data_IF_957962121770
#
_entry.id   IF_957962121770
#
_cell.length_a   1.000
_cell.length_b   1.000
_cell.length_c   1.000
_cell.angle_alpha   90.00
_cell.angle_beta   90.00
_cell.angle_gamma   90.00
#
_symmetry.space_group_name_H-M   'P 1'
#
loop_
_entity.id
_entity.type
_entity.pdbx_description
1 polymer ?
#
# COMPACT_ATOMS: atom_id res chain seq x y z
N UNK A 1 -15.21 24.39 -11.92
CA UNK A 1 -16.00 25.52 -11.56
C UNK A 1 -15.86 25.31 -10.28
N UNK A 2 -14.96 25.80 -9.51
CA UNK A 2 -14.79 25.93 -8.07
C UNK A 2 -14.59 27.02 -7.56
N UNK A 3 -15.04 27.93 -6.66
CA UNK A 3 -14.78 28.89 -5.64
C UNK A 3 -13.56 29.07 -4.70
N UNK A 4 -12.39 30.02 -5.00
CA UNK A 4 -11.81 29.30 -3.79
C UNK A 4 -12.19 29.70 -2.17
N UNK A 5 -11.94 28.82 -1.35
CA UNK A 5 -12.22 29.35 0.16
C UNK A 5 -11.31 29.93 0.40
N UNK A 6 -12.00 31.23 1.11
CA UNK A 6 -11.11 31.96 2.39
C UNK A 6 -10.03 31.61 3.84
N UNK A 7 -11.13 29.99 3.76
CA UNK A 7 -10.73 29.39 5.18
C UNK A 7 -9.17 29.27 5.49
N UNK A 8 -8.36 29.08 5.18
CA UNK A 8 -7.18 28.80 5.06
C UNK A 8 -5.78 30.01 4.75
N UNK A 9 -6.31 31.23 4.92
CA UNK A 9 -4.92 32.10 4.62
C UNK A 9 -4.39 32.36 3.10
N UNK A 10 -5.70 32.22 2.31
CA UNK A 10 -4.90 31.81 0.38
C UNK A 10 -4.34 32.84 0.04
N UNK A 11 -4.12 34.14 1.04
CA UNK A 11 -3.80 35.24 0.05
C UNK A 11 -2.60 35.64 -0.76
N UNK A 12 -1.45 34.16 -0.54
CA UNK A 12 -0.28 33.87 -1.93
C UNK A 12 -0.35 32.75 -2.09
N UNK A 13 -0.73 31.73 -1.49
CA UNK A 13 -0.86 30.20 -1.84
C UNK A 13 -1.43 29.75 -2.98
N UNK A 14 -2.72 30.34 -3.45
CA UNK A 14 -3.61 30.23 -4.48
C UNK A 14 -3.74 31.52 -5.43
N UNK A 15 -2.94 32.36 -5.76
CA UNK A 15 -2.75 33.72 -6.40
C UNK A 15 -3.00 33.22 -7.75
N UNK A 16 -1.96 32.34 -7.58
CA UNK A 16 -1.72 31.51 -9.19
C UNK A 16 -2.85 31.11 -9.90
N UNK A 17 -4.00 30.60 -9.27
CA UNK A 17 -5.36 29.94 -9.53
C UNK A 17 -6.44 31.26 -9.87
N UNK A 18 -6.29 32.10 -9.46
CA UNK A 18 -7.03 33.83 -9.97
C UNK A 18 -6.19 34.21 -11.12
N UNK A 19 -7.16 34.77 -11.55
CA UNK A 19 -7.36 35.79 -12.66
C UNK A 19 -7.47 37.43 -12.44
N UNK A 20 -6.44 37.87 -13.14
CA UNK A 20 -6.62 39.59 -12.81
C UNK A 20 -8.02 39.63 -12.50
N UNK A 21 -8.82 39.49 -13.37
CA UNK A 21 -9.94 39.95 -13.99
C UNK A 21 -10.37 40.59 -12.36
N UNK A 22 -10.36 38.75 -12.06
CA UNK A 22 -11.71 38.27 -10.12
C UNK A 22 -10.68 38.44 -9.24
N UNK A 23 -9.28 39.57 -9.13
CA UNK A 23 -8.57 40.28 -8.69
C UNK A 23 -8.81 41.32 -8.64
N UNK A 24 -9.36 42.46 -9.28
CA UNK A 24 -9.28 43.58 -9.55
C UNK A 24 -10.57 44.26 -8.57
N UNK A 25 -11.88 43.57 -8.37
CA UNK A 25 -12.69 44.04 -7.52
C UNK A 25 -12.00 44.33 -5.83
N UNK A 26 -11.16 43.37 -5.68
CA UNK A 26 -10.57 43.39 -4.19
C UNK A 26 -9.46 43.98 -4.13
N UNK A 27 -8.57 44.09 -5.35
CA UNK A 27 -7.82 45.44 -5.42
C UNK A 27 -8.09 46.38 -5.06
N UNK A 28 -8.95 46.99 -5.73
CA UNK A 28 -10.09 48.38 -5.58
C UNK A 28 -10.33 48.59 -5.00
N UNK A 29 -11.21 47.50 -3.52
CA UNK A 29 -11.62 47.79 -2.21
C UNK A 29 -10.33 47.90 -1.75
N UNK A 30 -9.73 46.99 -1.67
CA UNK A 30 -8.25 47.58 -0.96
C UNK A 30 -7.97 49.00 -0.76
N UNK A 31 -7.29 49.35 -2.60
CA UNK A 31 -6.89 50.86 -2.88
C UNK A 31 -7.72 51.92 -1.97
N UNK A 32 -9.11 51.31 -1.46
CA UNK A 32 -9.84 52.67 -1.15
C UNK A 32 -9.51 52.73 0.42
N UNK A 33 -9.53 51.33 0.79
CA UNK A 33 -9.66 51.20 2.47
C UNK A 33 -8.40 51.44 2.88
N UNK A 34 -6.91 51.07 2.39
CA UNK A 34 -6.18 51.27 2.75
C UNK A 34 -5.05 51.51 1.23
N UNK A 35 -5.13 53.09 1.38
CA UNK A 35 -4.07 53.40 0.32
C UNK A 35 -2.64 53.29 0.41
N UNK A 36 -2.14 53.37 1.66
CA UNK A 36 -0.75 53.06 2.17
C UNK A 36 -0.65 51.62 1.80
N UNK A 37 -1.29 50.48 2.26
CA UNK A 37 -0.99 49.42 1.82
C UNK A 37 -0.36 48.72 3.35
N UNK A 38 -0.93 49.29 4.44
CA UNK A 38 -0.67 49.01 6.02
C UNK A 38 -1.03 47.78 6.63
N UNK A 39 -2.25 46.48 5.64
CA UNK A 39 -2.73 45.84 6.18
C UNK A 39 -2.48 44.67 4.66
N UNK A 40 -2.15 43.46 6.12
CA UNK A 40 -1.84 42.20 4.46
C UNK A 40 -1.17 42.58 3.40
N UNK A 41 -0.33 43.03 3.41
CA UNK A 41 0.61 43.89 2.29
C UNK A 41 1.27 42.64 1.49
N UNK A 42 0.72 42.46 0.32
CA UNK A 42 1.25 41.58 -0.65
C UNK A 42 0.30 40.17 -0.79
N UNK A 43 -0.82 39.84 -0.19
CA UNK A 43 -1.85 39.01 0.35
C UNK A 43 -3.08 39.16 -1.19
N UNK A 44 -2.88 38.51 -1.96
CA UNK A 44 -4.89 38.75 -3.27
C UNK A 44 -3.78 39.97 -4.10
N UNK A 45 -2.36 40.37 -4.13
CA UNK A 45 -2.12 41.41 -4.78
C UNK A 45 -1.10 40.46 -5.97
N UNK A 46 -1.05 40.92 -7.24
CA UNK A 46 0.30 40.69 -8.47
C UNK A 46 1.04 41.77 -8.33
N UNK A 47 1.91 41.96 -7.96
CA UNK A 47 3.04 42.79 -8.14
C UNK A 47 3.20 43.51 -9.52
N UNK A 48 2.53 43.31 -10.73
CA UNK A 48 2.07 44.12 -11.90
C UNK A 48 0.57 45.07 -11.74
N UNK A 49 0.08 44.62 -10.79
CA UNK A 49 -1.07 45.18 -10.40
C UNK A 49 -0.95 46.26 -8.98
N UNK A 50 0.05 46.66 -8.67
CA UNK A 50 1.02 47.55 -7.28
C UNK A 50 0.15 48.81 -7.31
N UNK A 51 -0.50 48.50 -5.77
CA UNK A 51 -1.16 49.13 -5.49
C UNK A 51 -0.32 50.12 -4.57
N UNK A 52 1.42 50.04 -4.59
CA UNK A 52 1.94 51.39 -3.83
C UNK A 52 3.33 50.76 -4.98
N UNK A 53 4.01 51.65 -5.49
CA UNK A 53 5.10 51.90 -5.98
C UNK A 53 6.14 52.27 -4.83
N UNK A 54 6.94 51.09 -4.70
CA UNK A 54 7.88 51.19 -3.64
C UNK A 54 8.84 52.64 -3.59
N UNK A 55 8.03 53.23 -2.83
CA UNK A 55 9.01 54.77 -2.44
C UNK A 55 10.51 54.57 -1.86
N UNK A 56 10.54 53.38 -1.91
CA UNK A 56 12.30 53.40 -1.13
C UNK A 56 13.09 51.76 -2.17
N UNK A 57 13.87 52.04 -2.48
CA UNK A 57 15.03 50.75 -2.28
C UNK A 57 14.98 49.94 -1.77
N UNK A 58 15.00 50.17 -0.30
CA UNK A 58 13.95 49.32 1.02
C UNK A 58 12.91 48.63 1.20
N UNK A 59 12.30 49.30 0.63
CA UNK A 59 10.79 49.06 0.85
C UNK A 59 10.55 48.23 -0.66
N UNK A 60 10.95 48.20 -1.47
CA UNK A 60 10.80 47.13 -2.78
C UNK A 60 12.06 45.78 -1.96
N UNK A 61 12.91 45.64 -1.86
CA UNK A 61 14.04 44.52 -1.05
C UNK A 61 13.04 44.09 0.25
N UNK A 62 12.46 44.92 1.29
CA UNK A 62 11.63 44.60 2.14
C UNK A 62 10.27 43.55 1.87
N UNK A 63 9.53 43.61 0.52
CA UNK A 63 8.69 43.25 -0.54
C UNK A 63 8.96 42.24 -0.67
N UNK A 64 10.32 41.83 -1.47
CA UNK A 64 10.78 41.04 -2.13
C UNK A 64 11.01 39.70 -1.00
N UNK A 65 11.59 40.18 0.32
CA UNK A 65 11.83 39.61 1.51
C UNK A 65 10.97 38.94 2.19
N UNK A 66 9.89 39.32 2.20
CA UNK A 66 8.84 39.21 2.66
C UNK A 66 7.91 38.16 1.30
N UNK A 67 8.04 38.35 0.12
CA UNK A 67 7.22 37.40 -0.47
C UNK A 67 8.62 36.09 -0.70
N UNK A 68 9.74 36.26 -0.35
CA UNK A 68 10.39 35.08 -0.66
C UNK A 68 10.41 34.62 1.00
N UNK A 69 10.03 35.24 1.91
CA UNK A 69 9.98 34.40 3.37
C UNK A 69 8.69 33.60 2.97
N UNK A 70 7.69 33.86 2.24
CA UNK A 70 6.44 33.42 2.29
C UNK A 70 6.13 32.47 0.87
N UNK A 71 7.13 32.31 0.57
CA UNK A 71 6.95 30.73 -0.51
C UNK A 71 7.27 29.51 0.54
N UNK A 72 6.75 28.52 0.01
CA UNK A 72 6.93 27.35 1.28
C UNK A 72 7.90 27.02 0.86
N UNK A 73 8.61 26.73 -0.46
CA UNK A 73 9.97 26.89 0.03
C UNK A 73 11.04 28.21 0.54
N UNK A 74 10.99 27.73 1.89
CA UNK A 74 11.60 28.54 2.64
C UNK A 74 12.99 28.77 1.84
N UNK A 75 12.86 29.72 1.87
CA UNK A 75 14.21 30.56 0.92
C UNK A 75 15.25 30.50 0.55
N UNK A 76 16.07 29.32 1.31
CA UNK A 76 17.25 28.85 1.21
C UNK A 76 17.05 27.85 -0.08
N UNK A 77 16.15 27.76 -0.84
CA UNK A 77 15.43 25.88 -1.55
C UNK A 77 15.48 26.21 -2.80
N UNK A 78 16.28 27.18 -3.92
CA UNK A 78 16.40 26.56 -5.06
C UNK A 78 17.20 25.44 -5.20
N UNK A 79 18.25 25.21 -4.29
CA UNK A 79 19.08 23.86 -4.35
C UNK A 79 18.68 23.34 -3.74
N UNK A 80 17.69 22.73 -2.31
CA UNK A 80 17.30 21.80 -1.37
C UNK A 80 16.15 22.11 -2.39
N UNK A 81 15.09 22.59 -2.68
CA UNK A 81 13.91 22.18 -3.38
C UNK A 81 14.33 20.95 -4.90
N UNK A 82 15.38 21.04 -5.19
CA UNK A 82 15.91 20.07 -6.25
C UNK A 82 16.51 18.91 -5.73
N UNK A 83 17.08 19.10 -4.59
CA UNK A 83 17.72 17.71 -3.31
C UNK A 83 16.02 17.09 -3.17
N UNK A 84 15.46 17.32 -2.67
CA UNK A 84 14.05 17.49 -2.33
C UNK A 84 13.16 16.04 -3.17
N UNK A 85 13.35 16.98 -4.62
CA UNK A 85 12.29 16.44 -5.51
C UNK A 85 12.77 15.25 -6.00
N UNK A 86 14.18 14.79 -5.82
CA UNK A 86 14.97 13.81 -6.27
C UNK A 86 15.25 12.83 -5.06
N UNK A 87 14.73 13.07 -3.81
CA UNK A 87 15.25 12.31 -3.03
C UNK A 87 13.97 11.47 -2.41
N UNK A 88 14.01 10.33 -1.57
CA UNK A 88 13.39 9.42 -1.14
C UNK A 88 12.14 10.10 -0.01
N UNK A 89 12.62 11.35 0.66
CA UNK A 89 11.32 12.33 1.55
C UNK A 89 10.78 13.04 0.65
N UNK A 90 11.30 13.63 -0.38
CA UNK A 90 10.86 14.33 -1.19
C UNK A 90 9.69 13.68 -1.96
N UNK A 91 9.70 12.29 -2.80
CA UNK A 91 8.94 11.62 -2.90
C UNK A 91 7.56 11.79 -2.12
N UNK A 92 8.09 11.78 -0.94
CA UNK A 92 6.81 11.28 0.61
C UNK A 92 6.14 12.44 0.41
N UNK A 93 6.92 13.62 0.69
CA UNK A 93 5.98 15.17 0.99
C UNK A 93 5.50 15.43 -0.16
N UNK A 94 5.51 14.89 -1.97
CA UNK A 94 5.27 15.15 -3.09
C UNK A 94 3.55 14.30 -2.47
N UNK A 95 4.14 13.31 -2.46
CA UNK A 95 2.84 11.96 -2.31
C UNK A 95 1.54 12.80 -1.23
N UNK A 96 1.97 13.45 -0.63
CA UNK A 96 0.77 13.67 0.54
C UNK A 96 0.44 15.49 0.61
N UNK A 97 1.01 16.24 -0.27
CA UNK A 97 0.81 17.32 -0.22
C UNK A 97 -0.34 18.23 -0.68
N UNK A 98 -0.77 17.83 -1.35
CA UNK A 98 -2.51 17.83 -1.74
C UNK A 98 -3.98 17.47 -1.06
N UNK A 99 -3.14 16.87 0.18
CA UNK A 99 -4.15 16.69 1.26
C UNK A 99 -5.39 17.84 1.39
N UNK A 100 -6.50 17.61 1.27
CA UNK A 100 -7.47 18.75 1.67
C UNK A 100 -8.17 18.19 2.92
N UNK A 101 -7.31 17.63 3.92
CA UNK A 101 -8.01 17.16 5.34
C UNK A 101 -9.40 16.52 5.30
N UNK A 102 -9.89 16.39 4.52
CA UNK A 102 -11.53 16.36 4.54
C UNK A 102 -12.22 14.89 5.00
N UNK A 103 -11.11 14.08 5.59
CA UNK A 103 -11.12 12.53 6.16
C UNK A 103 -12.37 12.08 5.90
N UNK A 104 -12.50 12.07 4.46
CA UNK A 104 -13.28 11.36 3.51
C UNK A 104 -13.10 9.68 3.50
N UNK A 105 -11.75 9.56 3.51
CA UNK A 105 -10.60 8.57 3.94
C UNK A 105 -10.92 7.78 5.29
N UNK A 106 -11.70 8.52 6.34
CA UNK A 106 -11.51 7.42 7.41
C UNK A 106 -12.57 6.96 7.54
N UNK A 107 -13.81 6.90 7.18
CA UNK A 107 -14.92 5.48 7.33
C UNK A 107 -14.23 4.15 6.63
N UNK A 108 -13.42 4.62 5.73
CA UNK A 108 -12.91 2.81 4.93
C UNK A 108 -11.96 2.45 5.36
N UNK A 109 -10.99 3.09 6.25
CA UNK A 109 -9.54 2.52 6.71
C UNK A 109 -10.20 1.84 8.11
N UNK A 110 -9.54 0.35 7.65
CA UNK A 110 -9.19 -0.80 8.45
C UNK A 110 -8.59 -0.73 9.90
N UNK A 111 -7.66 0.23 10.22
CA UNK A 111 -7.36 0.65 10.92
C UNK A 111 -7.52 1.57 11.86
N UNK A 112 -8.73 2.89 11.13
CA UNK A 112 -9.66 3.79 11.93
C UNK A 112 -10.16 2.90 12.97
N UNK A 113 -10.41 3.25 14.38
CA UNK A 113 -11.57 3.29 15.35
C UNK A 113 -11.97 4.60 15.93
N UNK A 114 -12.83 4.92 15.44
CA UNK A 114 -13.46 6.25 16.40
C UNK A 114 -13.76 6.22 17.57
N UNK A 115 -13.04 7.41 18.29
CA UNK A 115 -13.36 7.14 19.14
C UNK A 115 -11.51 6.66 20.60
N UNK A 116 -10.75 5.72 19.97
CA UNK A 116 -9.86 4.98 20.11
C UNK A 116 -8.44 5.53 19.95
N UNK A 117 -8.41 5.98 18.63
CA UNK A 117 -6.95 6.79 18.06
C UNK A 117 -7.08 7.67 16.72
N UNK A 118 -6.85 8.50 16.77
CA UNK A 118 -6.95 9.62 16.21
C UNK A 118 -6.15 9.62 14.79
N UNK A 119 -4.80 9.45 15.54
CA UNK A 119 -3.79 8.96 14.71
C UNK A 119 -3.93 8.61 13.60
N UNK A 120 -4.67 7.28 13.53
CA UNK A 120 -4.52 5.91 12.81
C UNK A 120 -5.43 6.17 11.64
N UNK A 121 -6.06 7.54 11.12
CA UNK A 121 -6.89 7.32 10.29
C UNK A 121 -6.03 8.14 9.27
N UNK A 122 -5.83 7.44 7.97
CA UNK A 122 -5.23 7.72 6.61
C UNK A 122 -5.08 9.29 6.62
N UNK A 123 -6.06 9.80 6.63
CA UNK A 123 -5.71 11.65 6.88
C UNK A 123 -5.25 11.92 8.16
N UNK A 124 -4.97 11.57 9.04
CA UNK A 124 -3.96 11.73 10.34
C UNK A 124 -2.88 11.61 9.94
N UNK A 125 -2.44 9.91 9.44
CA UNK A 125 -0.92 9.51 9.13
C UNK A 125 -0.77 10.68 8.17
N UNK A 126 -1.09 10.80 7.39
CA UNK A 126 -0.58 12.23 6.09
C UNK A 126 -0.47 13.15 6.62
N UNK A 127 -1.19 13.98 7.78
CA UNK A 127 -0.59 14.66 8.52
C UNK A 127 0.61 14.87 9.20
N UNK A 128 0.83 14.13 10.34
CA UNK A 128 1.68 13.23 10.79
C UNK A 128 3.19 12.92 9.74
N UNK A 129 3.03 12.54 8.49
CA UNK A 129 3.60 12.20 7.20
C UNK A 129 4.39 13.62 6.98
N UNK A 130 3.42 14.81 7.02
CA UNK A 130 3.58 15.87 6.95
C UNK A 130 4.71 16.98 7.75
N UNK A 131 4.43 16.87 8.97
CA UNK A 131 4.63 17.27 10.13
C UNK A 131 6.11 16.28 10.39
N UNK A 132 6.66 15.52 10.19
CA UNK A 132 7.48 14.51 10.59
C UNK A 132 8.59 14.66 9.36
N UNK A 133 8.44 14.82 7.83
CA UNK A 133 8.88 15.23 6.89
C UNK A 133 9.82 16.98 7.24
N UNK A 134 8.96 17.97 7.81
CA UNK A 134 9.25 19.36 8.13
C UNK A 134 10.13 19.38 9.18
N UNK A 135 10.01 17.90 10.46
CA UNK A 135 10.91 17.69 11.42
C UNK A 135 12.29 17.34 11.26
N UNK A 136 12.34 16.47 10.23
CA UNK A 136 13.35 15.96 9.59
C UNK A 136 14.40 17.13 8.77
N UNK A 137 13.48 18.01 7.78
CA UNK A 137 14.26 19.10 7.35
C UNK A 137 14.82 19.94 8.07
N UNK A 138 14.29 20.59 8.92
CA UNK A 138 14.74 21.54 10.06
C UNK A 138 15.77 20.85 10.99
N UNK A 139 15.60 19.25 11.05
CA UNK A 139 17.03 19.07 11.92
C UNK A 139 18.61 18.68 11.43
N UNK A 140 18.18 18.42 10.01
CA UNK A 140 19.15 18.47 8.77
C UNK A 140 19.56 20.26 8.81
N UNK A 141 18.76 20.87 8.62
CA UNK A 141 19.24 22.47 8.18
C UNK A 141 19.85 22.79 9.49
N UNK A 142 19.81 22.01 10.92
CA UNK A 142 20.52 22.84 11.89
C UNK A 142 21.44 21.99 12.49
N UNK A 143 22.05 21.00 11.19
CA UNK A 143 23.16 19.94 11.66
C UNK A 143 23.53 18.92 12.79
N UNK A 144 22.18 19.31 13.47
CA UNK A 144 21.84 17.89 14.39
C UNK A 144 21.66 16.70 14.33
N UNK A 145 21.41 16.26 12.89
CA UNK A 145 21.17 14.78 12.23
C UNK A 145 19.62 14.41 12.85
N UNK A 146 18.56 13.88 12.04
CA UNK A 146 17.53 13.77 12.80
C UNK A 146 17.59 12.40 13.91
N UNK A 147 16.93 13.43 15.04
CA UNK A 147 16.91 12.74 16.15
C UNK A 147 16.17 11.10 16.07
N UNK A 148 16.18 10.31 17.03
CA UNK A 148 15.72 8.73 17.15
C UNK A 148 14.52 8.92 17.10
N UNK A 149 14.00 9.98 18.02
CA UNK A 149 12.91 10.01 18.40
C UNK A 149 11.49 10.17 16.94
N UNK A 150 12.01 11.09 16.29
CA UNK A 150 11.53 11.06 14.39
C UNK A 150 11.01 10.26 13.97
N UNK A 151 12.68 9.37 13.97
CA UNK A 151 12.54 7.90 12.82
C UNK A 151 11.59 6.96 13.80
N UNK A 152 11.68 7.05 15.12
CA UNK A 152 10.53 6.01 15.74
C UNK A 152 8.86 6.38 15.29
N UNK A 153 8.67 7.75 15.30
CA UNK A 153 7.24 7.96 15.25
C UNK A 153 7.01 7.59 13.36
N UNK A 154 7.75 8.16 12.48
CA UNK A 154 8.08 7.76 11.41
C UNK A 154 7.53 6.53 10.87
N UNK A 155 7.93 5.74 11.64
CA UNK A 155 7.95 4.40 11.67
C UNK A 155 6.47 4.08 12.43
N UNK A 156 6.37 4.26 13.32
CA UNK A 156 4.91 4.34 13.71
C UNK A 156 3.73 4.41 13.00
N UNK A 157 3.77 5.11 12.43
CA UNK A 157 3.02 5.96 11.38
C UNK A 157 2.78 4.83 9.88
N UNK A 158 3.93 4.83 9.54
CA UNK A 158 4.22 3.87 8.54
C UNK A 158 3.98 2.78 8.94
N UNK A 159 4.02 1.71 9.97
CA UNK A 159 3.15 0.53 10.61
C UNK A 159 2.09 -0.15 10.42
N UNK A 160 1.66 1.14 10.96
CA UNK A 160 -0.10 1.23 11.12
C UNK A 160 -1.00 1.24 9.79
N UNK A 161 -0.22 0.88 8.79
CA UNK A 161 -1.10 0.76 7.58
C UNK A 161 -0.95 -0.68 7.36
N UNK A 162 -2.35 -0.98 6.74
CA UNK A 162 -2.58 -2.36 5.99
C UNK A 162 -2.42 -2.54 5.15
N UNK A 163 -1.73 -1.73 4.32
CA UNK A 163 -1.59 -1.84 2.52
C UNK A 163 -3.00 -1.72 1.83
N UNK A 164 -3.92 -1.43 2.43
CA UNK A 164 -5.63 -1.88 1.80
C UNK A 164 -5.92 -1.12 0.80
N UNK A 165 -5.49 -0.59 0.62
CA UNK A 165 -5.48 0.71 -0.82
C UNK A 165 -7.15 1.46 -0.54
N UNK A 166 -7.73 1.34 0.51
CA UNK A 166 -9.39 1.41 0.29
C UNK A 166 -9.19 2.86 0.55
N UNK A 167 -8.42 3.68 0.88
CA UNK A 167 -8.53 5.04 0.95
C UNK A 167 -8.51 5.87 -0.37
N UNK A 168 -8.11 5.32 -1.02
CA UNK A 168 -7.58 5.91 -2.86
C UNK A 168 -9.39 6.44 -2.95
N UNK A 169 -9.88 5.62 -3.45
CA UNK A 169 -11.52 5.47 -3.70
C UNK A 169 -12.10 6.93 -3.12
N UNK A 170 -12.44 7.09 -1.77
CA UNK A 170 -12.90 8.17 -1.44
C UNK A 170 -11.98 9.73 -1.61
N UNK A 171 -10.61 9.55 -1.96
CA UNK A 171 -10.09 11.02 -1.89
C UNK A 171 -10.08 11.63 -3.02
N UNK A 172 -10.66 12.63 -3.01
CA UNK A 172 -10.80 13.50 -3.71
C UNK A 172 -9.75 14.18 -4.89
N UNK A 173 -8.54 14.15 -4.16
CA UNK A 173 -7.14 14.23 -4.96
C UNK A 173 -6.46 12.84 -4.62
N UNK A 174 -7.23 11.58 -4.97
CA UNK A 174 -6.50 10.46 -5.74
C UNK A 174 -5.19 10.24 -4.73
N UNK A 175 -4.97 10.43 -3.28
CA UNK A 175 -3.66 10.46 -2.06
C UNK A 175 -4.30 8.52 -1.94
N UNK A 176 -3.16 7.93 -2.21
CA UNK A 176 -3.00 6.43 -1.52
C UNK A 176 -2.10 6.25 -0.32
N UNK A 177 -2.64 6.23 0.98
CA UNK A 177 -1.62 6.13 1.76
C UNK A 177 -1.23 4.68 1.88
N UNK A 178 -1.71 3.68 1.36
CA UNK A 178 -1.05 2.61 1.01
C UNK A 178 0.78 2.74 0.42
N UNK A 179 0.80 3.12 -0.68
CA UNK A 179 1.91 3.56 -1.27
C UNK A 179 2.68 4.84 -0.25
N UNK A 180 2.13 6.06 0.14
CA UNK A 180 3.04 6.41 0.89
C UNK A 180 3.82 5.79 1.79
N UNK A 181 3.08 4.92 2.61
CA UNK A 181 3.09 3.82 3.61
C UNK A 181 4.72 2.72 3.15
N UNK A 182 4.43 2.37 2.19
CA UNK A 182 5.51 1.77 1.74
C UNK A 182 6.34 2.05 1.11
N UNK A 183 6.47 3.81 0.60
CA UNK A 183 7.90 4.88 0.77
C UNK A 183 8.39 4.80 1.55
N UNK A 184 7.67 5.27 2.63
CA UNK A 184 8.05 5.27 4.24
C UNK A 184 9.29 4.19 4.67
N UNK A 185 8.42 2.74 4.50
CA UNK A 185 8.97 1.74 4.99
C UNK A 185 10.10 1.24 4.07
N UNK A 186 10.39 1.24 3.08
CA UNK A 186 11.78 2.01 2.05
C UNK A 186 12.66 2.91 2.84
N UNK A 187 12.42 4.12 2.69
CA UNK A 187 13.32 4.87 3.26
C UNK A 187 13.76 4.06 4.63
N UNK A 188 13.18 3.53 5.76
CA UNK A 188 13.43 3.66 6.80
C UNK A 188 14.84 2.08 6.71
N UNK A 189 13.87 1.58 5.95
CA UNK A 189 15.31 0.44 5.56
C UNK A 189 16.42 1.32 5.08
N UNK A 190 16.82 1.96 4.01
CA UNK A 190 17.46 2.32 3.36
C UNK A 190 18.32 3.68 4.41
N UNK A 191 17.60 3.55 5.23
CA UNK A 191 18.37 4.77 6.66
C UNK A 191 18.72 3.87 7.55
N UNK A 192 18.67 2.50 7.45
CA UNK A 192 18.66 1.51 8.31
C UNK A 192 17.87 1.95 10.00
N UNK A 193 17.31 2.84 9.13
CA UNK A 193 16.02 3.02 11.10
C UNK A 193 14.90 2.28 11.26
N UNK A 194 14.32 1.14 10.35
CA UNK A 194 13.92 -0.06 10.48
C UNK A 194 14.07 -0.91 11.85
N UNK A 195 13.00 -0.90 12.96
CA UNK A 195 12.95 -1.62 14.00
C UNK A 195 13.20 -3.40 13.50
N UNK A 196 13.51 -4.10 14.40
CA UNK A 196 13.90 -5.56 14.41
C UNK A 196 12.61 -6.30 14.57
N UNK A 197 12.10 -6.83 13.91
CA UNK A 197 10.59 -7.72 13.97
C UNK A 197 10.98 -9.08 14.26
N UNK A 198 11.02 -10.11 14.95
CA UNK A 198 11.58 -11.14 14.57
C UNK A 198 10.22 -12.22 13.90
N UNK A 199 9.09 -11.50 14.02
CA UNK A 199 8.19 -11.88 13.49
C UNK A 199 8.01 -11.82 12.22
N UNK A 200 7.85 -10.85 11.72
CA UNK A 200 8.03 -9.85 10.44
C UNK A 200 9.39 -10.72 9.63
N UNK A 201 10.42 -10.88 10.22
CA UNK A 201 11.26 -11.34 9.57
C UNK A 201 11.02 -12.60 8.88
N UNK A 202 10.55 -13.92 9.86
CA UNK A 202 10.33 -15.45 9.90
C UNK A 202 9.31 -15.31 9.00
N UNK A 203 8.52 -14.22 8.76
CA UNK A 203 6.84 -14.36 8.22
C UNK A 203 7.66 -14.10 5.98
N UNK A 204 8.43 -12.77 6.39
CA UNK A 204 9.61 -12.95 4.94
C UNK A 204 10.06 -13.70 4.68
N UNK A 205 11.06 -14.74 5.24
CA UNK A 205 11.59 -15.92 4.92
C UNK A 205 10.97 -17.04 4.43
N UNK A 206 9.71 -16.98 5.34
CA UNK A 206 8.54 -17.84 4.68
C UNK A 206 8.30 -18.01 2.89
N UNK A 207 8.24 -16.16 2.68
CA UNK A 207 7.47 -15.67 1.49
C UNK A 207 8.66 -15.61 0.73
N UNK A 208 9.71 -15.38 0.62
CA UNK A 208 11.04 -15.40 -0.17
C UNK A 208 11.56 -16.46 -0.02
N UNK A 209 11.34 -17.57 0.48
CA UNK A 209 11.99 -18.93 0.21
C UNK A 209 11.04 -19.51 -1.32
N UNK A 210 11.38 -20.08 -2.15
CA UNK A 210 11.07 -21.28 -3.56
C UNK A 210 11.63 -22.42 -2.81
N UNK A 211 12.31 -22.84 -2.39
CA UNK A 211 12.88 -24.44 -2.10
C UNK A 211 12.04 -24.71 -1.42
N UNK A 212 11.32 -26.32 -2.36
CA UNK A 212 9.96 -27.01 -1.36
C UNK A 212 10.80 -27.76 -0.08
N UNK A 213 11.55 -27.98 0.03
CA UNK A 213 11.77 -28.53 1.30
C UNK A 213 12.21 -27.54 2.41
N UNK A 214 12.41 -26.11 2.15
CA UNK A 214 12.64 -25.17 3.20
C UNK A 214 11.22 -24.67 3.14
N UNK A 215 10.24 -24.35 2.39
CA UNK A 215 8.72 -24.56 2.48
C UNK A 215 8.16 -25.39 3.91
N UNK A 216 8.47 -26.84 3.32
CA UNK A 216 7.58 -27.87 4.09
C UNK A 216 8.27 -27.16 5.78
N UNK A 217 9.66 -27.35 5.87
CA UNK A 217 10.32 -27.09 6.94
C UNK A 217 9.62 -25.36 7.63
N UNK A 218 9.31 -24.27 7.41
CA UNK A 218 8.87 -23.27 7.56
C UNK A 218 8.06 -23.78 8.19
N UNK A 219 6.56 -24.08 7.21
CA UNK A 219 5.37 -24.32 7.13
C UNK A 219 5.52 -25.26 9.04
N UNK A 220 5.89 -26.50 8.68
CA UNK A 220 5.31 -27.08 9.49
C UNK A 220 5.75 -26.50 11.44
N UNK A 221 6.49 -25.52 11.07
CA UNK A 221 7.10 -24.45 12.30
C UNK A 221 6.27 -23.67 12.52
N UNK A 222 5.35 -22.92 11.51
CA UNK A 222 4.59 -21.55 11.51
C UNK A 222 3.19 -22.48 11.68
N UNK A 223 2.84 -23.22 10.86
CA UNK A 223 1.34 -23.80 10.96
C UNK A 223 0.83 -25.02 11.64
N UNK A 224 2.08 -25.94 11.71
CA UNK A 224 2.37 -27.16 12.48
C UNK A 224 1.91 -26.62 13.93
N UNK A 225 3.24 -25.94 14.33
CA UNK A 225 3.58 -25.85 15.77
C UNK A 225 2.68 -24.77 16.22
N UNK A 226 3.27 -23.51 15.48
CA UNK A 226 2.93 -21.98 16.29
C UNK A 226 1.32 -21.79 16.29
N UNK A 227 0.61 -22.01 15.03
CA UNK A 227 -1.27 -21.90 15.19
C UNK A 227 -1.75 -22.92 16.38
N UNK A 228 -0.90 -24.21 16.39
CA UNK A 228 -1.59 -25.07 17.46
C UNK A 228 -1.15 -24.88 18.93
N UNK A 229 0.33 -24.19 18.85
CA UNK A 229 0.56 -23.72 20.39
C UNK A 229 -0.22 -22.34 20.73
N UNK A 230 -0.01 -21.51 19.65
CA UNK A 230 -0.99 -20.28 19.85
C UNK A 230 -2.52 -20.19 20.81
N UNK A 231 -3.18 -21.34 19.82
CA UNK A 231 -4.66 -22.25 19.58
C UNK A 231 -4.77 -22.44 21.43
N UNK A 232 -3.52 -23.48 21.54
CA UNK A 232 -3.56 -23.93 23.09
C UNK A 232 -3.36 -22.68 23.77
N UNK A 233 -2.81 -21.42 23.71
CA UNK A 233 -2.54 -20.50 24.36
C UNK A 233 -3.68 -19.53 24.86
N UNK A 234 -4.40 -19.51 23.88
CA UNK A 234 -5.67 -18.94 23.62
C UNK A 234 -6.53 -19.30 24.68
N UNK A 235 -6.99 -20.96 24.30
CA UNK A 235 -7.79 -21.68 25.40
C UNK A 235 -7.47 -21.64 26.25
N UNK A 236 -6.32 -21.72 27.05
CA UNK A 236 -5.60 -21.28 28.59
C UNK A 236 -6.12 -20.69 29.02
N UNK A 237 -5.51 -19.39 28.41
CA UNK A 237 -6.08 -17.93 28.74
C UNK A 237 -7.47 -17.58 29.16
N UNK A 238 -8.36 -18.38 28.47
CA UNK A 238 -9.71 -18.01 28.45
C UNK A 238 -10.72 -18.29 29.55
N UNK A 239 -9.82 -19.69 30.04
CA UNK A 239 -9.92 -20.16 31.31
C UNK A 239 -9.53 -19.53 32.56
N UNK A 240 -8.46 -18.88 32.45
CA UNK A 240 -7.66 -18.38 33.56
C UNK A 240 -7.71 -16.50 33.33
N UNK A 241 -7.81 -15.81 32.84
CA UNK A 241 -8.42 -14.47 32.68
C UNK A 241 -9.52 -14.16 31.61
N UNK A 242 -10.32 -13.62 32.56
CA UNK A 242 -11.74 -12.82 32.35
C UNK A 242 -10.95 -12.41 30.98
N UNK A 243 -12.15 -12.64 30.11
CA UNK A 243 -11.31 -11.72 28.86
C UNK A 243 -11.96 -10.55 28.87
N UNK A 244 -10.58 -9.61 29.02
CA UNK A 244 -10.31 -8.00 28.71
C UNK A 244 -10.95 -7.61 27.59
N UNK A 245 -11.95 -7.13 28.14
CA UNK A 245 -12.97 -6.82 26.24
C UNK A 245 -12.25 -6.27 25.56
N UNK A 246 -12.48 -6.40 24.14
CA UNK A 246 -11.71 -5.49 23.24
C UNK A 246 -11.37 -3.66 23.42
N UNK A 247 -10.97 -3.49 24.17
CA UNK A 247 -10.62 -2.32 24.33
C UNK A 247 -9.30 -2.00 23.70
N UNK A 248 -9.37 -1.06 21.79
CA UNK A 248 -8.23 -0.43 21.02
C UNK A 248 -7.68 -0.02 22.16
N UNK A 249 -6.18 0.13 22.38
CA UNK A 249 -5.07 0.34 23.08
C UNK A 249 -5.57 2.40 22.85
N UNK A 250 -5.50 2.50 23.51
CA UNK A 250 -5.97 4.37 24.41
C UNK A 250 -4.80 5.44 23.97
N UNK A 251 -3.12 4.06 24.03
CA UNK A 251 -2.08 5.17 23.54
C UNK A 251 -1.55 5.38 22.47
N UNK A 252 -1.22 6.66 21.82
CA UNK A 252 -0.64 6.79 20.94
C UNK A 252 0.64 6.24 20.69
N UNK A 253 0.91 5.66 19.96
CA UNK A 253 2.26 5.20 19.59
C UNK A 253 2.28 3.55 19.47
N UNK A 254 3.57 3.25 19.83
CA UNK A 254 3.63 1.41 19.33
C UNK A 254 2.66 0.52 20.82
N UNK A 255 2.41 -0.03 20.86
CA UNK A 255 1.63 -1.04 21.94
C UNK A 255 2.75 -1.55 22.81
N UNK A 256 2.66 -1.77 23.70
CA UNK A 256 3.09 -2.13 25.25
C UNK A 256 3.37 -3.71 24.46
N UNK A 257 4.63 -4.10 24.88
CA UNK A 257 4.86 -5.97 24.59
C UNK A 257 3.11 -6.22 25.65
N UNK A 258 3.14 -6.02 26.43
CA UNK A 258 1.76 -6.81 27.24
C UNK A 258 0.75 -6.85 26.29
N UNK A 259 0.42 -5.46 25.79
CA UNK A 259 -0.56 -5.35 24.94
C UNK A 259 -0.96 -6.05 23.83
N UNK A 260 0.22 -6.01 23.00
CA UNK A 260 0.71 -6.83 22.05
C UNK A 260 0.45 -8.06 22.38
N UNK A 261 1.09 -8.75 23.08
CA UNK A 261 0.64 -10.56 23.70
C UNK A 261 -0.41 -10.41 24.02
N UNK A 262 -1.17 -9.46 24.48
CA UNK A 262 -3.15 -9.90 24.94
C UNK A 262 -3.55 -9.66 23.88
N UNK A 263 -3.13 -8.92 22.88
CA UNK A 263 -4.13 -8.88 21.83
C UNK A 263 -3.40 -10.50 20.53
N UNK A 264 -2.34 -10.57 20.45
CA UNK A 264 -2.24 -11.83 19.80
C UNK A 264 -2.81 -13.12 20.38
N UNK A 265 -2.86 -13.32 22.14
CA UNK A 265 -3.67 -14.31 22.43
C UNK A 265 -5.25 -14.60 21.84
N UNK A 266 -5.42 -12.97 22.19
CA UNK A 266 -7.24 -12.67 22.21
C UNK A 266 -7.70 -13.14 20.44
N UNK A 267 -7.19 -13.25 19.54
CA UNK A 267 -7.66 -13.70 18.23
C UNK A 267 -6.61 -14.85 18.28
N UNK A 268 -8.16 -15.94 18.09
CA UNK A 268 -7.37 -17.41 18.16
C UNK A 268 -7.50 -17.66 16.34
N UNK A 269 -5.63 -18.18 15.92
CA UNK A 269 -6.18 -17.91 14.92
C UNK A 269 -6.55 -19.75 14.21
N UNK A 270 -6.75 -19.31 12.71
CA UNK A 270 -7.54 -20.52 12.19
C UNK A 270 -7.00 -21.88 12.32
N UNK A 271 -7.94 -22.58 12.79
CA UNK A 271 -7.78 -24.50 12.38
C UNK A 271 -8.04 -24.84 11.34
N UNK A 272 -8.02 -26.31 11.44
CA UNK A 272 -8.49 -27.27 10.24
C UNK A 272 -7.13 -26.43 9.08
N UNK A 273 -6.10 -26.12 9.06
CA UNK A 273 -5.32 -25.51 7.96
C UNK A 273 -4.47 -26.91 7.15
N UNK A 274 -4.68 -27.21 6.15
CA UNK A 274 -3.71 -28.62 5.50
C UNK A 274 -2.58 -28.41 6.07
N UNK A 275 -2.04 -29.58 6.53
CA UNK A 275 -0.51 -29.81 6.91
C UNK A 275 0.51 -29.27 5.63
N UNK A 276 0.31 -29.70 4.39
CA UNK A 276 0.62 -29.48 3.16
C UNK A 276 0.48 -28.53 2.24
N UNK A 277 1.28 -28.37 1.33
CA UNK A 277 1.22 -26.82 0.38
C UNK A 277 0.07 -27.35 -0.43
N UNK A 278 -0.15 -26.67 -1.06
CA UNK A 278 -1.51 -26.60 -2.38
C UNK A 278 -0.64 -27.73 -3.29
N UNK A 279 0.65 -27.17 -4.03
CA UNK A 279 1.93 -28.16 -4.73
C UNK A 279 2.34 -29.43 -3.89
N UNK A 280 2.35 -29.45 -3.02
CA UNK A 280 2.21 -30.97 -2.35
C UNK A 280 1.25 -31.78 -2.38
N UNK A 281 0.68 -31.05 -2.39
CA UNK A 281 -1.19 -32.27 -2.72
C UNK A 281 -1.75 -32.93 -3.80
N UNK A 282 -0.98 -31.76 -4.90
CA UNK A 282 -0.93 -32.03 -6.33
C UNK A 282 0.30 -32.75 -6.51
N UNK A 283 1.23 -32.94 -6.14
CA UNK A 283 2.41 -33.82 -6.69
C UNK A 283 2.97 -33.01 -7.70
N UNK A 284 2.78 -31.47 -7.45
CA UNK A 284 3.64 -30.59 -8.91
C UNK A 284 4.43 -29.09 -8.40
N UNK A 285 5.24 -30.05 -7.08
CA UNK A 285 6.34 -29.08 -6.29
C UNK A 285 7.41 -29.45 -7.64
N UNK A 286 7.72 -30.30 -8.79
CA UNK A 286 8.83 -29.82 -9.51
C UNK A 286 9.02 -28.77 -10.38
N UNK A 287 9.99 -27.77 -9.71
CA UNK A 287 10.05 -26.36 -10.78
C UNK A 287 11.15 -27.00 -11.97
N UNK A 288 11.14 -27.80 -12.35
CA UNK A 288 11.82 -27.95 -13.92
C UNK A 288 10.51 -28.59 -14.93
N UNK A 289 9.39 -28.45 -14.84
CA UNK A 289 7.89 -29.45 -15.29
C UNK A 289 7.16 -27.66 -15.08
N UNK A 290 6.18 -27.41 -16.43
CA UNK A 290 5.00 -26.61 -16.28
C UNK A 290 4.58 -27.31 -15.95
N UNK A 291 2.87 -27.25 -15.07
CA UNK A 291 1.97 -27.92 -14.54
C UNK A 291 1.16 -27.55 -15.86
N UNK A 292 0.08 -28.70 -16.06
CA UNK A 292 -0.88 -28.30 -16.94
C UNK A 292 -1.93 -29.13 -16.14
N UNK A 293 -3.09 -28.35 -15.41
CA UNK A 293 -4.00 -29.69 -15.06
C UNK A 293 -5.31 -29.08 -15.90
N UNK A 294 -6.45 -30.85 -16.67
CA UNK A 294 -7.18 -30.29 -17.43
C UNK A 294 -7.96 -32.12 -17.17
N UNK A 295 -8.80 -31.75 -17.72
CA UNK A 295 -9.98 -32.93 -17.71
C UNK A 295 -9.63 -33.76 -18.88
N UNK A 296 -8.96 -34.89 -18.91
CA UNK A 296 -9.14 -35.98 -19.78
C UNK A 296 -9.87 -36.31 -20.95
N UNK A 297 -11.48 -36.05 -19.84
CA UNK A 297 -12.83 -37.00 -20.34
C UNK A 297 -13.20 -35.56 -21.27
N UNK A 298 -13.22 -34.37 -20.91
CA UNK A 298 -13.57 -33.41 -21.53
C UNK A 298 -12.54 -31.99 -22.65
N UNK A 299 -11.25 -32.19 -22.23
CA UNK A 299 -10.14 -31.26 -22.63
C UNK A 299 -10.40 -31.86 -24.32
N UNK A 300 -9.98 -31.30 -25.51
CA UNK A 300 -9.99 -30.87 -26.53
C UNK A 300 -9.23 -29.91 -26.90
N UNK A 301 -8.51 -29.80 -28.43
CA UNK A 301 -8.01 -28.73 -28.83
C UNK A 301 -8.37 -27.23 -28.62
N UNK A 302 -10.16 -27.02 -28.77
CA UNK A 302 -10.16 -26.07 -28.76
C UNK A 302 -10.72 -25.99 -26.85
N UNK A 303 -10.14 -26.45 -26.31
CA UNK A 303 -10.24 -25.87 -24.93
C UNK A 303 -9.81 -24.66 -23.76
N UNK A 304 -10.19 -24.06 -24.21
CA UNK A 304 -9.87 -22.66 -23.52
C UNK A 304 -8.67 -23.06 -22.72
N UNK A 305 -7.33 -22.73 -22.27
CA UNK A 305 -6.53 -22.48 -21.38
C UNK A 305 -6.42 -20.96 -20.65
N UNK A 306 -6.31 -21.21 -19.61
CA UNK A 306 -5.99 -20.24 -18.50
C UNK A 306 -4.18 -20.42 -18.20
N UNK A 307 -3.94 -19.27 -18.27
CA UNK A 307 -2.66 -18.96 -16.98
C UNK A 307 -2.80 -18.81 -15.47
N UNK A 308 -2.61 -19.78 -14.25
CA UNK A 308 -3.29 -19.69 -13.27
C UNK A 308 -1.92 -19.14 -12.06
N UNK A 309 -2.11 -17.90 -11.55
CA UNK A 309 -0.86 -17.63 -10.68
C UNK A 309 -1.77 -17.81 -9.04
N UNK A 310 -1.33 -18.49 -8.96
CA UNK A 310 -2.18 -18.58 -7.06
C UNK A 310 -1.33 -17.70 -6.51
N UNK A 311 -0.10 -17.34 -6.39
CA UNK A 311 0.73 -16.43 -5.30
C UNK A 311 0.69 -17.61 -4.00
N UNK A 312 1.56 -16.84 -2.99
CA UNK A 312 2.55 -17.12 -2.02
C UNK A 312 1.48 -17.30 -0.78
N UNK A 313 0.38 -16.58 -0.64
CA UNK A 313 -1.07 -16.58 0.27
C UNK A 313 -1.81 -18.57 -0.28
N UNK A 314 -2.43 -18.75 -1.24
CA UNK A 314 -3.34 -19.96 -1.88
C UNK A 314 -1.79 -21.26 -1.91
N UNK A 315 -1.12 -21.15 -2.34
CA UNK A 315 -0.40 -22.03 -2.41
C UNK A 315 0.74 -22.92 -0.85
N UNK A 316 1.28 -21.70 -0.57
CA UNK A 316 2.15 -21.90 0.89
C UNK A 316 1.53 -21.93 2.53
N UNK A 317 0.25 -20.81 2.65
CA UNK A 317 -0.45 -21.13 3.82
C UNK A 317 -1.45 -21.85 3.86
N UNK A 318 -2.94 -21.23 2.82
CA UNK A 318 -4.16 -21.61 2.62
C UNK A 318 -4.37 -22.41 1.36
N UNK A 319 -3.48 -23.54 1.69
CA UNK A 319 -3.49 -24.76 0.57
C UNK A 319 -5.14 -24.78 -0.16
N UNK A 320 -6.05 -24.94 0.78
CA UNK A 320 -7.55 -25.05 0.30
C UNK A 320 -8.00 -24.03 -0.33
N UNK A 321 -7.57 -22.57 0.02
CA UNK A 321 -7.91 -21.83 -0.91
C UNK A 321 -7.17 -21.98 -2.33
N UNK A 322 -5.74 -22.36 -3.25
CA UNK A 322 -5.07 -22.61 -4.06
C UNK A 322 -5.96 -24.27 -4.97
N UNK A 323 -5.99 -25.28 -3.64
CA UNK A 323 -7.47 -26.19 -4.38
C UNK A 323 -8.59 -25.98 -5.18
N UNK A 324 -9.17 -25.24 -4.07
CA UNK A 324 -10.20 -25.27 -4.26
C UNK A 324 -10.82 -24.09 -6.07
N UNK A 325 -9.77 -23.16 -5.83
CA UNK A 325 -9.73 -22.51 -7.10
C UNK A 325 -9.43 -23.68 -8.49
N UNK A 326 -8.17 -24.60 -8.20
CA UNK A 326 -8.18 -25.37 -9.07
C UNK A 326 -9.41 -26.32 -9.15
N UNK A 327 -9.77 -26.88 -8.57
CA UNK A 327 -11.02 -27.58 -8.37
C UNK A 327 -12.36 -27.01 -9.36
N UNK A 328 -12.72 -25.66 -9.09
CA UNK A 328 -13.57 -24.68 -9.46
C UNK A 328 -13.34 -24.71 -11.40
N UNK A 329 -11.89 -24.31 -11.73
CA UNK A 329 -11.36 -24.05 -13.20
C UNK A 329 -11.58 -25.47 -13.67
N UNK A 330 -11.27 -27.00 -12.76
CA UNK A 330 -11.66 -28.29 -13.81
C UNK A 330 -13.25 -28.06 -13.62
N UNK A 331 -13.75 -28.05 -12.40
CA UNK A 331 -15.10 -27.74 -12.64
C UNK A 331 -15.49 -27.34 -14.41
N UNK A 332 -15.06 -25.97 -14.19
CA UNK A 332 -15.42 -25.41 -15.29
C UNK A 332 -15.19 -25.59 -16.92
N UNK A 333 -14.31 -26.99 -16.75
CA UNK A 333 -13.91 -27.07 -18.02
C UNK A 333 -12.91 -26.63 -19.03
N UNK A 334 -12.13 -26.18 -17.93
CA UNK A 334 -11.03 -25.36 -19.16
C UNK A 334 -9.46 -25.83 -18.18
N UNK A 335 -8.61 -25.99 -19.39
CA UNK A 335 -7.25 -26.19 -19.10
C UNK A 335 -6.52 -25.29 -18.61
N UNK A 336 -5.73 -25.34 -17.29
CA UNK A 336 -5.12 -24.40 -15.97
C UNK A 336 -3.77 -24.59 -16.28
N UNK A 337 -2.87 -24.06 -16.57
CA UNK A 337 -0.92 -23.99 -16.54
C UNK A 337 -0.85 -23.03 -15.32
N UNK A 338 -0.17 -23.58 -14.85
CA UNK A 338 0.52 -22.87 -13.59
C UNK A 338 2.08 -22.62 -13.83
N UNK A 339 2.21 -21.82 -13.26
CA UNK A 339 3.97 -21.27 -13.13
C UNK A 339 4.65 -22.89 -12.50
N UNK A 340 6.04 -22.77 -13.08
CA UNK A 340 6.76 -24.06 -12.62
C UNK A 340 7.13 -23.53 -10.93
N UNK A 341 7.30 -23.64 -9.95
CA UNK A 341 7.85 -24.11 -8.90
C UNK A 341 6.78 -22.98 -8.03
N UNK A 342 7.42 -22.48 -6.65
CA UNK A 342 6.60 -22.17 -6.07
C UNK A 342 7.15 -20.69 -6.03
N UNK A 343 5.95 -19.34 -6.38
CA UNK A 343 6.40 -18.03 -6.70
C UNK A 343 5.35 -16.88 -5.97
N UNK A 344 6.11 -15.93 -5.88
CA UNK A 344 5.12 -14.56 -5.60
C UNK A 344 5.15 -13.22 -6.24
N UNK A 345 3.84 -12.81 -6.11
CA UNK A 345 3.80 -11.45 -6.91
C UNK A 345 5.32 -10.33 -6.44
N UNK A 346 5.97 -10.40 -5.47
CA UNK A 346 7.04 -9.25 -5.22
C UNK A 346 6.18 -8.64 -4.04
N UNK A 347 4.54 -7.98 -4.11
CA UNK A 347 3.84 -7.32 -3.10
C UNK A 347 4.16 -7.17 -1.10
N UNK A 348 4.23 -8.62 -0.79
CA UNK A 348 4.82 -8.61 0.90
C UNK A 348 6.22 -8.19 0.88
N UNK A 349 6.91 -8.51 -0.31
CA UNK A 349 8.43 -7.74 -0.15
C UNK A 349 8.29 -6.01 -0.45
N UNK A 350 7.35 -5.38 -1.67
CA UNK A 350 7.48 -3.84 -1.63
C UNK A 350 6.61 -3.54 -0.53
N UNK A 351 5.68 -4.10 -0.08
CA UNK A 351 4.56 -3.92 1.15
C UNK A 351 5.35 -3.31 2.09
N UNK A 352 6.86 -4.16 2.64
CA UNK A 352 7.56 -4.31 3.76
C UNK A 352 8.45 -3.54 3.57
N UNK A 353 8.34 -2.46 2.33
CA UNK A 353 9.51 -2.16 2.18
C UNK A 353 10.93 -2.36 1.51
N UNK A 354 10.83 -3.45 1.06
CA UNK A 354 12.36 -4.22 0.64
C UNK A 354 11.61 -3.96 -1.19
N UNK A 355 11.83 -2.79 -1.41
CA UNK A 355 11.82 -2.66 -3.13
C UNK A 355 12.68 -3.50 -3.90
N UNK A 356 14.23 -3.36 -3.64
CA UNK A 356 14.75 -3.78 -4.71
C UNK A 356 14.86 -5.27 -4.85
N UNK A 357 14.15 -6.04 -3.55
CA UNK A 357 13.69 -7.37 -3.53
C UNK A 357 12.48 -7.86 -4.39
N UNK A 358 11.78 -7.31 -4.31
CA UNK A 358 10.68 -7.03 -4.89
C UNK A 358 10.71 -6.79 -6.73
N UNK A 359 11.70 -5.78 -6.89
CA UNK A 359 11.49 -5.68 -8.22
C UNK A 359 12.74 -6.98 -8.82
N UNK A 360 13.40 -7.56 -8.13
CA UNK A 360 14.49 -8.68 -8.36
C UNK A 360 13.39 -10.05 -8.34
N UNK A 361 12.24 -10.12 -7.72
CA UNK A 361 11.23 -10.87 -8.27
C UNK A 361 9.93 -11.29 -8.76
N UNK A 362 9.87 -9.70 -9.48
CA UNK A 362 9.39 -9.61 -10.36
C UNK A 362 9.78 -9.30 -11.45
N UNK A 363 11.11 -9.59 -11.51
CA UNK A 363 12.22 -9.63 -12.84
C UNK A 363 12.04 -11.01 -13.35
N UNK A 364 12.31 -11.81 -12.24
CA UNK A 364 12.65 -13.21 -12.03
C UNK A 364 11.33 -13.87 -12.86
N UNK A 365 10.10 -13.30 -12.28
CA UNK A 365 9.18 -13.89 -12.58
C UNK A 365 8.58 -13.83 -14.09
N UNK A 366 9.22 -12.30 -14.51
CA UNK A 366 8.79 -12.46 -16.09
C UNK A 366 9.27 -13.14 -16.80
N UNK A 367 10.71 -13.52 -16.68
CA UNK A 367 11.43 -13.68 -17.62
C UNK A 367 10.99 -15.05 -17.50
N UNK A 368 10.83 -15.84 -16.16
CA UNK A 368 10.35 -17.27 -16.17
C UNK A 368 8.61 -17.52 -17.24
N UNK A 369 7.61 -16.33 -16.63
CA UNK A 369 6.95 -16.47 -17.51
C UNK A 369 6.70 -16.59 -19.47
N UNK A 370 7.49 -15.48 -19.57
CA UNK A 370 8.00 -15.37 -21.13
C UNK A 370 8.60 -16.72 -21.66
N UNK A 371 9.46 -17.73 -20.56
CA UNK A 371 9.72 -18.92 -20.55
C UNK A 371 8.55 -19.69 -21.05
N UNK A 372 7.81 -19.63 -20.28
CA UNK A 372 6.20 -20.67 -20.24
C UNK A 372 5.42 -20.03 -21.63
N UNK A 373 5.59 -19.19 -21.44
CA UNK A 373 4.58 -18.47 -22.95
C UNK A 373 5.17 -19.19 -24.36
N UNK A 374 6.48 -19.37 -24.22
CA UNK A 374 6.91 -19.36 -25.40
C UNK A 374 7.40 -21.03 -25.57
N UNK A 375 7.39 -21.93 -24.62
CA UNK A 375 7.26 -23.28 -24.04
C UNK A 375 6.10 -24.03 -24.64
N UNK A 376 4.88 -23.02 -24.30
CA UNK A 376 3.28 -23.54 -24.34
C UNK A 376 2.69 -22.52 -25.31
N UNK A 377 3.37 -22.44 -26.57
CA UNK A 377 2.53 -21.01 -27.57
C UNK A 377 1.65 -21.88 -28.50
N UNK A 378 1.19 -23.37 -28.12
CA UNK A 378 0.34 -23.52 -28.99
C UNK A 378 -0.65 -23.82 -27.96
N UNK A 379 -0.87 -22.91 -26.90
CA UNK A 379 -2.05 -22.54 -26.18
C UNK A 379 -2.42 -21.67 -25.76
N UNK A 380 -3.20 -21.11 -27.05
CA UNK A 380 -3.42 -19.53 -27.02
C UNK A 380 -3.62 -18.79 -25.60
N UNK A 381 -3.14 -18.39 -24.59
CA UNK A 381 -3.42 -17.97 -23.49
C UNK A 381 -3.69 -16.84 -23.60
N UNK A 382 -5.26 -16.44 -23.35
CA UNK A 382 -5.64 -15.09 -23.04
C UNK A 382 -6.15 -14.38 -21.44
N UNK A 383 -6.26 -15.37 -21.04
CA UNK A 383 -6.75 -15.43 -19.52
C UNK A 383 -5.61 -15.69 -18.38
N UNK A 384 -5.28 -14.63 -17.54
CA UNK A 384 -4.14 -14.93 -16.21
C UNK A 384 -5.46 -14.70 -15.36
N UNK A 385 -6.02 -15.99 -14.61
CA UNK A 385 -6.22 -16.36 -13.06
C UNK A 385 -5.63 -15.98 -11.90
N UNK A 386 -6.31 -15.37 -10.74
CA UNK A 386 -5.66 -15.24 -9.77
C UNK A 386 -6.56 -15.10 -8.76
N UNK A 387 -6.27 -15.69 -7.37
CA UNK A 387 -7.47 -16.18 -6.45
C UNK A 387 -6.66 -15.31 -5.29
N UNK A 388 -6.38 -13.80 -5.34
CA UNK A 388 -6.07 -12.86 -4.59
C UNK A 388 -5.93 -11.29 -4.73
N UNK A 389 -6.60 -10.77 -4.03
CA UNK A 389 -7.07 -9.35 -4.76
C UNK A 389 -5.18 -8.94 -4.68
N UNK A 390 -4.58 -8.98 -3.89
CA UNK A 390 -3.07 -8.27 -4.05
C UNK A 390 -2.37 -8.54 -4.99
N UNK A 391 -2.11 -10.03 -5.60
CA UNK A 391 -1.49 -10.78 -6.85
C UNK A 391 -2.20 -10.17 -7.69
N UNK A 392 -3.10 -9.64 -8.22
CA UNK A 392 -4.71 -8.39 -9.09
C UNK A 392 -3.48 -7.47 -9.46
N UNK A 393 -3.98 -6.54 -8.48
CA UNK A 393 -3.20 -5.36 -8.65
C UNK A 393 -1.55 -5.29 -8.88
N UNK A 394 -0.74 -6.32 -8.19
CA UNK A 394 0.45 -6.35 -8.58
C UNK A 394 0.92 -6.81 -9.89
N UNK A 395 0.04 -7.82 -10.27
CA UNK A 395 0.48 -8.24 -11.91
C UNK A 395 0.19 -7.55 -12.77
N UNK A 396 -0.67 -5.85 -12.29
CA UNK A 396 -0.82 -5.53 -13.35
C UNK A 396 0.03 -4.85 -14.02
N UNK A 397 1.05 -4.82 -13.07
CA UNK A 397 2.46 -3.90 -13.40
C UNK A 397 3.20 -5.12 -14.25
N UNK A 398 2.72 -6.16 -14.56
CA UNK A 398 3.66 -7.50 -14.87
C UNK A 398 3.59 -7.08 -16.78
N UNK A 399 2.87 -6.42 -17.03
CA UNK A 399 3.03 -6.11 -18.64
C UNK A 399 2.82 -7.60 -18.98
N UNK A 400 1.28 -8.19 -18.68
CA UNK A 400 1.26 -9.28 -19.44
C UNK A 400 0.77 -9.47 -20.89
N UNK A 401 0.06 -8.45 -21.44
CA UNK A 401 0.45 -8.53 -22.96
C UNK A 401 1.44 -8.59 -23.38
N UNK A 402 2.63 -8.43 -23.05
CA UNK A 402 4.21 -8.66 -23.61
C UNK A 402 4.39 -10.29 -23.51
N UNK A 403 3.46 -10.98 -22.54
CA UNK A 403 4.14 -12.25 -21.95
C UNK A 403 2.90 -13.06 -23.10
N UNK A 404 1.86 -12.81 -23.06
CA UNK A 404 0.64 -13.67 -23.50
C UNK A 404 -0.19 -12.50 -24.27
N UNK A 405 -0.08 -12.24 -26.12
CA UNK A 405 -0.72 -11.14 -26.41
C UNK A 405 -1.74 -11.26 -26.20
N UNK A 406 -2.53 -10.36 -26.27
CA UNK A 406 -4.17 -10.20 -26.01
C UNK A 406 -4.57 -10.70 -24.75
N UNK A 407 -3.83 -10.93 -23.53
CA UNK A 407 -4.47 -11.67 -22.61
C UNK A 407 -4.73 -10.30 -21.19
N UNK A 408 -5.45 -10.69 -20.51
CA UNK A 408 -6.50 -10.20 -19.70
C UNK A 408 -5.80 -10.99 -18.09
N UNK A 409 -6.03 -10.31 -17.06
CA UNK A 409 -6.20 -10.36 -15.72
C UNK A 409 -7.34 -10.34 -15.15
N UNK A 410 -7.69 -11.46 -14.39
CA UNK A 410 -8.64 -11.45 -13.88
C UNK A 410 -8.92 -12.39 -12.60
N UNK A 411 -9.79 -12.05 -11.64
CA UNK A 411 -10.16 -12.59 -10.24
C UNK A 411 -10.73 -13.98 -10.57
N UNK A 412 -10.90 -15.32 -9.68
CA UNK A 412 -11.48 -16.37 -9.98
C UNK A 412 -12.70 -16.29 -10.67
N UNK A 413 -13.25 -15.26 -9.25
CA UNK A 413 -14.70 -15.34 -9.03
C UNK A 413 -15.50 -14.92 -9.96
N UNK A 414 -14.71 -13.65 -10.38
CA UNK A 414 -15.29 -13.19 -12.24
C UNK A 414 -15.41 -13.78 -13.16
N UNK A 415 -14.03 -14.19 -13.10
CA UNK A 415 -13.78 -15.20 -14.01
C UNK A 415 -15.07 -16.44 -14.53
N UNK A 416 -15.56 -17.10 -13.26
CA UNK A 416 -16.30 -18.24 -13.15
C UNK A 416 -18.00 -17.57 -13.45
N UNK A 417 -18.04 -16.00 -12.85
CA UNK A 417 -19.44 -15.34 -13.28
C UNK A 417 -19.36 -15.37 -15.06
N UNK A 418 -18.52 -14.75 -15.32
CA UNK A 418 -18.44 -14.99 -17.01
C UNK A 418 -18.90 -16.03 -17.77
N UNK A 419 -17.98 -17.16 -16.82
CA UNK A 419 -18.39 -18.46 -17.23
C UNK A 419 -19.77 -19.05 -17.25
N UNK A 420 -20.45 -18.44 -16.20
CA UNK A 420 -21.59 -18.74 -16.22
C UNK A 420 -21.49 -20.39 -15.08
N UNK A 421 -20.45 -20.39 -14.71
CA UNK A 421 -20.51 -21.46 -13.56
C UNK A 421 -21.28 -21.48 -12.62
N UNK A 422 -21.68 -22.48 -12.06
CA UNK A 422 -23.24 -22.82 -11.06
C UNK A 422 -22.33 -23.93 -10.33
N UNK A 423 -22.17 -23.40 -8.94
CA UNK A 423 -21.64 -24.86 -8.26
C UNK A 423 -22.93 -25.48 -7.38
N UNK A 424 -22.72 -26.56 -7.21
CA UNK A 424 -24.04 -27.46 -6.59
C UNK A 424 -24.33 -26.55 -5.22
N UNK A 425 -25.97 -26.56 -4.85
CA UNK A 425 -26.43 -26.12 -3.92
C UNK A 425 -25.33 -27.28 -2.44
N UNK A 426 -24.67 -26.51 -1.51
CA UNK A 426 -23.89 -26.96 -0.75
C UNK A 426 -25.24 -27.83 0.29
N UNK A 427 -25.01 -29.34 0.42
CA UNK A 427 -26.26 -29.61 1.04
C UNK A 427 -26.42 -29.15 2.29
N UNK A 428 -27.34 -29.08 3.11
CA UNK A 428 -27.44 -27.82 4.30
C UNK A 428 -27.66 -28.61 5.19
N UNK A 429 -26.40 -30.02 5.34
CA UNK A 429 -26.52 -30.58 6.43
C UNK A 429 -24.86 -31.24 6.39
N UNK A 430 -24.29 -29.97 5.62
CA UNK A 430 -22.41 -30.01 6.13
C UNK A 430 -21.52 -29.47 6.39
N UNK A 431 -22.44 -27.96 7.22
CA UNK A 431 -21.76 -27.25 7.96
C UNK A 431 -21.72 -27.36 9.31
N UNK A 432 -20.99 -28.19 9.80
CA UNK A 432 -20.26 -28.83 10.94
C UNK A 432 -18.83 -27.96 11.55
#
# INVERSE_FOLDING_TARGET
>A
DGVISGEHGIGITKLEFLTDEELAPFADYKKRIDPHGRFNRGKLIREKNGLVPAESPREALMFADLTNAYTPSFGLMGYESIIMQQSDIGAIAESVKDCLRCGKCKPVCNTHIPGANLLYSPRNKILATSLLVEAFLYEEQTRRGISSHHWQEFEDVAEHCTLCHKCFTPCPVKIDFGDVSMNMRNLLRKMDKKSFNPGSKLAMALLNTTEPQTIKLLRSGVVGVGYKAQRLAVDVLKTVAKPQMQRPPATVGKASIKEQVIHFVNKKLPGGLPTKTARALLDIEDKDYIPIIRNPQTTTSETESVFYFPGCGSERLFSQVGLATQAMLWHAGVQTVLPPGYLCCGYPQRGSGQFERAEKMITDNRVLFHRVANTLNYLDIKTVVVSCGTCYDQLQGYQFEAIFPGCRIVDIHEYLLEKGTTLPAADAGSAG
#
